data_IF_649249092695
#
_entry.id   IF_649249092695
#
_cell.length_a   1.000
_cell.length_b   1.000
_cell.length_c   1.000
_cell.angle_alpha   90.00
_cell.angle_beta   90.00
_cell.angle_gamma   90.00
#
_symmetry.space_group_name_H-M   'P 1'
#
loop_
_entity.id
_entity.type
_entity.pdbx_description
1 polymer ?
#
# COMPACT_ATOMS: atom_id res chain seq x y z
N UNK A 1 -19.59 28.51 -29.75
CA UNK A 1 -19.90 28.58 -28.66
C UNK A 1 -19.88 27.19 -28.23
N UNK A 2 -18.95 26.26 -27.44
CA UNK A 2 -18.17 25.07 -27.03
C UNK A 2 -19.07 24.84 -26.01
N UNK A 3 -20.15 23.93 -25.90
CA UNK A 3 -20.60 23.16 -24.78
C UNK A 3 -20.05 22.67 -23.51
N UNK A 4 -19.73 23.00 -22.58
CA UNK A 4 -19.16 22.24 -21.56
C UNK A 4 -19.75 20.72 -20.86
N UNK A 5 -19.96 20.15 -21.04
CA UNK A 5 -20.46 18.98 -20.83
C UNK A 5 -20.53 19.00 -19.14
N UNK A 6 -21.45 18.77 -18.60
CA UNK A 6 -21.52 19.07 -16.89
C UNK A 6 -20.90 18.31 -16.95
N UNK A 7 -19.08 17.61 -16.70
CA UNK A 7 -19.26 16.85 -15.45
C UNK A 7 -19.83 16.16 -14.41
N UNK A 8 -19.80 15.15 -14.97
CA UNK A 8 -20.98 14.40 -13.29
C UNK A 8 -20.19 14.25 -12.52
N UNK A 9 -20.75 14.76 -11.50
CA UNK A 9 -20.11 14.78 -9.69
C UNK A 9 -20.53 13.81 -8.65
N UNK A 10 -19.81 12.93 -8.55
CA UNK A 10 -20.32 11.89 -7.74
C UNK A 10 -20.12 12.75 -6.38
N UNK A 11 -20.75 12.79 -5.58
CA UNK A 11 -20.43 13.74 -3.97
C UNK A 11 -20.96 12.45 -3.00
N UNK A 12 -19.58 12.17 -2.53
CA UNK A 12 -19.81 11.33 -1.33
C UNK A 12 -20.25 12.66 -0.20
N UNK A 13 -20.90 12.29 0.69
CA UNK A 13 -21.34 12.88 2.22
C UNK A 13 -20.77 12.03 3.30
N UNK A 14 -20.07 12.41 3.86
CA UNK A 14 -19.36 12.00 5.40
C UNK A 14 -19.72 13.05 6.79
N UNK A 15 -19.96 12.50 7.70
CA UNK A 15 -19.91 13.03 9.44
C UNK A 15 -18.76 12.16 10.38
N UNK A 16 -18.63 12.53 10.80
CA UNK A 16 -17.70 12.24 12.27
C UNK A 16 -18.67 12.51 13.49
N UNK A 17 -18.44 11.25 14.28
CA UNK A 17 -19.43 11.49 15.95
C UNK A 17 -19.40 12.88 16.31
N UNK A 18 -20.48 13.13 17.08
CA UNK A 18 -20.48 14.83 17.63
C UNK A 18 -20.55 16.10 16.62
N UNK A 19 -19.98 15.38 15.74
CA UNK A 19 -20.21 16.83 14.76
C UNK A 19 -21.54 16.34 13.42
N UNK A 20 -22.27 17.70 14.07
CA UNK A 20 -23.96 17.34 13.41
C UNK A 20 -23.65 17.98 11.86
N UNK A 21 -22.61 18.66 11.44
CA UNK A 21 -22.67 19.01 10.29
C UNK A 21 -21.91 18.15 9.38
N UNK A 22 -23.01 17.57 8.08
CA UNK A 22 -22.64 17.04 7.19
C UNK A 22 -21.73 17.41 5.89
N UNK A 23 -20.33 16.59 5.70
CA UNK A 23 -19.28 17.52 4.97
C UNK A 23 -19.58 16.51 3.52
N UNK A 24 -19.44 16.99 2.32
CA UNK A 24 -19.58 16.71 0.96
C UNK A 24 -18.00 17.02 0.38
N UNK A 25 -18.09 15.60 -0.18
CA UNK A 25 -16.48 15.86 -1.04
C UNK A 25 -17.28 15.46 -2.42
N UNK A 26 -17.04 16.36 -3.36
CA UNK A 26 -17.73 16.39 -5.39
C UNK A 26 -16.25 15.90 -6.03
N UNK A 27 -16.42 14.87 -5.99
CA UNK A 27 -15.30 14.34 -6.88
C UNK A 27 -15.34 14.97 -8.47
N UNK A 28 -14.49 15.85 -8.99
CA UNK A 28 -14.16 17.04 -10.29
C UNK A 28 -14.17 18.07 -9.62
N UNK A 29 -14.86 18.51 -8.07
CA UNK A 29 -14.34 19.92 -7.43
C UNK A 29 -13.25 19.66 -6.36
N UNK A 30 -13.82 18.87 -5.45
CA UNK A 30 -12.83 19.08 -4.32
C UNK A 30 -11.95 17.90 -3.97
N UNK A 31 -12.06 16.75 -4.96
CA UNK A 31 -11.42 15.64 -4.83
C UNK A 31 -11.62 15.11 -5.98
N UNK A 32 -10.16 15.24 -6.81
CA UNK A 32 -9.66 14.43 -8.42
C UNK A 32 -9.77 12.96 -8.05
N UNK A 33 -10.33 11.83 -8.81
CA UNK A 33 -10.12 10.71 -9.16
C UNK A 33 -10.05 10.83 -10.75
N UNK A 34 -8.80 10.63 -11.41
CA UNK A 34 -8.66 10.72 -12.52
C UNK A 34 -7.80 9.17 -13.12
N UNK A 35 -8.74 8.67 -14.31
CA UNK A 35 -8.81 7.23 -14.81
C UNK A 35 -8.10 7.43 -16.42
N UNK A 36 -8.06 8.63 -17.14
CA UNK A 36 -7.75 8.45 -17.96
C UNK A 36 -6.87 7.94 -18.78
N UNK A 37 -6.06 7.54 -18.18
CA UNK A 37 -5.30 6.68 -18.50
C UNK A 37 -5.23 5.53 -18.64
N UNK A 38 -6.31 4.82 -17.78
CA UNK A 38 -6.94 3.29 -18.40
C UNK A 38 -7.63 3.48 -19.52
N UNK A 39 -8.30 4.05 -20.20
CA UNK A 39 -8.88 4.17 -21.93
C UNK A 39 -7.63 4.52 -23.38
N UNK A 40 -6.62 4.94 -22.42
CA UNK A 40 -5.60 4.87 -23.12
C UNK A 40 -4.69 3.66 -23.71
N UNK A 41 -4.98 2.97 -22.44
CA UNK A 41 -3.93 1.91 -22.12
C UNK A 41 -5.27 0.44 -22.48
N UNK A 42 -6.03 0.19 -22.28
CA UNK A 42 -6.98 -0.87 -22.18
C UNK A 42 -7.63 -0.23 -23.48
N UNK A 43 -7.95 0.25 -23.96
CA UNK A 43 -9.12 0.51 -25.42
C UNK A 43 -10.87 0.51 -25.17
N UNK A 44 -10.79 0.64 -23.72
CA UNK A 44 -12.06 0.97 -22.69
C UNK A 44 -11.93 1.55 -21.79
N UNK A 45 -13.26 1.78 -21.72
CA UNK A 45 -13.65 2.40 -20.57
C UNK A 45 -13.54 1.77 -18.77
N UNK A 46 -13.66 2.14 -17.98
CA UNK A 46 -13.89 1.09 -16.74
C UNK A 46 -15.81 0.38 -17.06
N UNK A 47 -15.32 -0.89 -16.42
CA UNK A 47 -16.68 -1.19 -16.47
C UNK A 47 -17.31 -0.70 -14.98
N UNK A 48 -18.80 -0.77 -15.11
CA UNK A 48 -19.73 -0.11 -14.15
C UNK A 48 -19.45 -0.64 -12.88
N UNK A 49 -19.24 -1.56 -12.52
CA UNK A 49 -18.59 -2.40 -11.43
C UNK A 49 -17.60 -2.14 -10.66
N UNK A 50 -16.48 -2.01 -11.89
CA UNK A 50 -15.32 -1.88 -11.81
C UNK A 50 -14.88 -0.30 -11.38
N UNK A 51 -15.57 0.37 -12.09
CA UNK A 51 -16.04 1.96 -11.47
C UNK A 51 -15.89 2.38 -10.25
N UNK A 52 -17.46 1.46 -9.90
CA UNK A 52 -18.33 1.63 -8.36
C UNK A 52 -16.84 1.03 -7.32
N UNK A 53 -16.25 0.09 -7.45
CA UNK A 53 -15.00 -0.74 -6.91
C UNK A 53 -14.44 1.04 -6.51
N UNK A 54 -13.79 1.45 -7.66
CA UNK A 54 -13.04 2.45 -7.58
C UNK A 54 -13.30 3.44 -7.00
N UNK A 55 -14.57 4.02 -7.15
CA UNK A 55 -15.49 5.29 -6.73
C UNK A 55 -15.52 5.13 -5.19
N UNK A 56 -15.76 3.85 -4.55
CA UNK A 56 -16.06 3.52 -3.34
C UNK A 56 -14.86 3.66 -2.46
N UNK A 57 -13.52 3.19 -2.98
CA UNK A 57 -12.58 3.31 -2.34
C UNK A 57 -12.00 4.66 -2.25
N UNK A 58 -12.26 5.46 -3.02
CA UNK A 58 -11.56 6.46 -3.44
C UNK A 58 -12.76 7.83 -2.48
N UNK A 59 -13.84 6.89 -2.06
CA UNK A 59 -14.58 7.91 -1.28
C UNK A 59 -14.52 7.56 0.56
N UNK A 60 -14.01 5.97 0.63
CA UNK A 60 -13.53 5.66 1.79
C UNK A 60 -12.18 6.46 2.23
N UNK A 61 -11.34 6.75 1.21
CA UNK A 61 -10.05 7.40 1.68
C UNK A 61 -10.55 8.70 1.56
N UNK A 62 -11.48 9.49 1.11
CA UNK A 62 -11.48 10.91 1.13
C UNK A 62 -12.07 11.08 2.55
N UNK A 63 -13.09 10.25 2.83
CA UNK A 63 -13.82 10.53 4.51
C UNK A 63 -12.69 10.06 5.49
N UNK A 64 -11.50 8.84 5.15
CA UNK A 64 -10.34 9.00 6.19
C UNK A 64 -9.47 9.59 6.54
N UNK A 65 -9.74 10.32 5.28
CA UNK A 65 -8.17 11.86 5.14
C UNK A 65 -8.89 12.85 6.02
N UNK A 66 -10.39 12.76 5.56
CA UNK A 66 -11.15 14.88 6.36
C UNK A 66 -11.72 14.41 7.80
N UNK A 67 -11.77 13.19 8.07
CA UNK A 67 -12.12 12.90 9.53
C UNK A 67 -10.93 12.55 10.61
N UNK A 68 -10.63 14.26 11.17
CA UNK A 68 -9.30 13.55 12.25
C UNK A 68 -10.16 13.02 12.97
N UNK A 69 -9.00 12.61 13.75
CA UNK A 69 -8.53 11.71 15.25
C UNK A 69 -8.64 12.67 15.70
N UNK A 70 -9.68 12.60 17.09
CA UNK A 70 -9.70 13.52 18.23
C UNK A 70 -8.25 13.58 18.94
N UNK A 71 -7.76 14.59 19.42
CA UNK A 71 -6.37 15.34 20.10
C UNK A 71 -7.17 15.19 21.45
N UNK A 72 -6.88 14.27 22.53
CA UNK A 72 -7.13 14.98 24.27
C UNK A 72 -5.59 15.80 24.22
N UNK A 73 -5.78 17.15 25.13
CA UNK A 73 -5.25 17.48 25.78
C UNK A 73 -4.63 16.79 27.03
N UNK A 74 -3.10 16.43 27.22
CA UNK A 74 -2.63 15.70 28.07
C UNK A 74 -2.04 14.46 28.00
N UNK A 75 -2.53 14.17 26.88
CA UNK A 75 -2.10 12.54 26.00
C UNK A 75 -1.25 13.00 24.50
N UNK A 76 -0.02 12.63 24.56
CA UNK A 76 0.85 12.67 23.32
C UNK A 76 0.38 12.74 21.83
N UNK A 77 0.81 12.60 21.12
CA UNK A 77 0.05 12.31 19.78
C UNK A 77 -0.12 11.04 19.77
N UNK A 78 -1.06 10.42 19.57
CA UNK A 78 -1.21 8.69 19.07
C UNK A 78 -2.44 7.86 20.14
N UNK A 79 -3.14 8.41 21.42
CA UNK A 79 -3.87 8.30 22.14
C UNK A 79 -5.09 8.20 21.62
N UNK A 80 -5.77 8.16 20.89
CA UNK A 80 -7.40 8.20 19.99
C UNK A 80 -7.16 7.79 18.89
N UNK A 81 -8.26 6.76 18.80
CA UNK A 81 -8.25 6.26 18.75
C UNK A 81 -9.59 6.18 18.02
N UNK A 82 -10.79 4.90 17.38
CA UNK A 82 -11.69 4.70 16.96
C UNK A 82 -12.49 5.77 16.90
N UNK A 83 -12.63 6.43 15.44
CA UNK A 83 -13.58 7.33 15.39
C UNK A 83 -14.82 6.57 14.65
N UNK A 84 -15.98 7.51 14.54
CA UNK A 84 -17.51 6.94 14.32
C UNK A 84 -17.21 7.72 12.56
N UNK A 85 -17.18 7.21 11.82
CA UNK A 85 -17.34 7.54 10.33
C UNK A 85 -18.56 6.82 9.87
N UNK A 86 -19.49 7.82 9.33
CA UNK A 86 -20.56 7.72 8.74
C UNK A 86 -20.30 8.24 7.35
N UNK A 87 -20.51 7.26 5.94
CA UNK A 87 -20.45 7.80 4.66
C UNK A 87 -21.90 7.11 3.73
N UNK A 88 -22.13 8.38 2.88
CA UNK A 88 -23.09 7.87 1.56
C UNK A 88 -22.55 7.98 0.41
N UNK A 89 -22.37 6.90 -0.04
CA UNK A 89 -21.89 6.59 -1.17
C UNK A 89 -22.74 6.21 -2.34
N UNK A 90 -22.81 7.09 -3.66
CA UNK A 90 -23.89 6.81 -4.75
C UNK A 90 -22.98 5.62 -5.82
N UNK A 91 -23.28 4.65 -5.89
CA UNK A 91 -23.13 3.10 -6.69
C UNK A 91 -24.16 2.49 -7.27
N UNK A 92 -23.97 2.44 -9.01
CA UNK A 92 -24.46 2.14 -9.85
C UNK A 92 -25.80 0.71 -9.60
N UNK A 93 -25.06 -0.21 -9.15
CA UNK A 93 -25.60 -1.47 -8.32
C UNK A 93 -26.13 -1.62 -7.14
N UNK A 94 -27.12 -0.32 -6.12
CA UNK A 94 -26.87 -0.46 -4.91
C UNK A 94 -27.34 -2.19 -4.24
N UNK A 95 -28.39 -2.98 -5.03
CA UNK A 95 -28.14 -3.91 -4.26
C UNK A 95 -27.13 -5.34 -4.35
N UNK A 96 -26.27 -4.89 -5.38
CA UNK A 96 -25.05 -5.97 -5.17
C UNK A 96 -24.05 -4.90 -4.51
N UNK A 97 -24.44 -4.52 -3.83
CA UNK A 97 -23.01 -3.85 -2.81
C UNK A 97 -24.04 -4.16 -1.50
N UNK A 98 -25.27 -4.02 -1.17
CA UNK A 98 -25.85 -4.40 -0.37
C UNK A 98 -25.82 -5.64 0.75
N UNK A 99 -25.12 -6.63 -0.59
CA UNK A 99 -24.94 -7.96 -0.13
C UNK A 99 -23.49 -8.13 0.20
N UNK A 100 -23.24 -6.98 -0.30
CA UNK A 100 -21.10 -7.43 0.60
C UNK A 100 -21.40 -6.40 1.41
N UNK A 101 -21.93 -5.33 1.96
CA UNK A 101 -22.17 -4.33 2.81
C UNK A 101 -21.58 -5.01 4.22
N UNK A 102 -21.94 -6.27 4.69
CA UNK A 102 -21.44 -6.68 6.37
C UNK A 102 -19.29 -6.84 6.06
N UNK A 103 -19.34 -7.19 5.24
CA UNK A 103 -17.33 -7.55 5.03
C UNK A 103 -16.77 -6.31 4.12
N UNK A 104 -18.23 -5.68 3.96
CA UNK A 104 -16.93 -3.92 3.82
C UNK A 104 -16.72 -3.65 4.58
N UNK A 105 -17.76 -3.24 5.76
CA UNK A 105 -17.54 -2.53 7.40
C UNK A 105 -16.32 -3.50 7.93
N UNK A 106 -16.40 -4.92 8.15
CA UNK A 106 -15.33 -5.47 8.61
C UNK A 106 -14.17 -5.26 8.08
N UNK A 107 -13.86 -4.73 6.85
CA UNK A 107 -12.72 -4.69 6.05
C UNK A 107 -12.01 -3.28 6.15
N UNK A 108 -13.40 -2.27 6.63
CA UNK A 108 -12.28 -0.90 6.98
C UNK A 108 -12.27 -1.12 8.71
N UNK A 109 -12.98 -1.72 9.31
CA UNK A 109 -12.65 -1.82 10.72
C UNK A 109 -11.02 -2.07 11.20
N UNK A 110 -10.75 -3.10 10.52
CA UNK A 110 -9.79 -4.23 10.79
C UNK A 110 -8.71 -3.22 9.76
N UNK A 111 -8.88 -2.31 9.10
CA UNK A 111 -7.72 -1.73 8.34
C UNK A 111 -7.51 -0.55 9.05
N UNK A 112 -8.55 -0.02 9.91
CA UNK A 112 -8.46 1.76 9.94
C UNK A 112 -8.91 1.60 11.89
N UNK A 113 -9.34 0.53 12.77
CA UNK A 113 -9.57 0.04 13.94
C UNK A 113 -10.20 1.56 14.06
N UNK A 114 -11.39 2.13 12.96
CA UNK A 114 -12.21 3.27 13.44
C UNK A 114 -13.67 2.34 12.81
N UNK A 115 -14.62 2.98 14.12
CA UNK A 115 -16.11 2.17 13.54
C UNK A 115 -16.62 3.06 12.48
N UNK A 116 -17.41 2.18 11.41
CA UNK A 116 -17.70 2.37 10.17
C UNK A 116 -19.02 2.85 10.25
N UNK A 117 -19.60 3.25 9.75
CA UNK A 117 -21.31 3.47 9.05
C UNK A 117 -21.54 3.75 7.38
N UNK A 118 -21.97 2.70 6.18
CA UNK A 118 -21.54 2.89 4.47
C UNK A 118 -22.87 2.71 4.20
N UNK A 119 -23.58 3.93 3.68
CA UNK A 119 -24.70 3.73 3.05
C UNK A 119 -24.61 3.67 1.49
N UNK A 120 -25.19 2.97 0.87
CA UNK A 120 -25.15 2.75 -0.77
C UNK A 120 -26.49 3.94 -1.08
N UNK A 121 -26.31 4.50 -1.81
CA UNK A 121 -27.63 5.15 -2.89
C UNK A 121 -27.43 4.94 -4.38
N UNK A 122 -28.33 4.38 -5.26
CA UNK A 122 -28.08 5.11 -6.57
C UNK A 122 -27.85 6.01 -7.24
N UNK A 123 -26.72 5.53 -7.89
CA UNK A 123 -25.92 6.56 -9.08
C UNK A 123 -26.61 6.76 -9.97
N UNK A 124 -27.38 8.49 -10.51
CA UNK A 124 -27.84 8.54 -11.53
C UNK A 124 -27.20 8.39 -12.67
N UNK A 125 -25.83 7.87 -12.80
CA UNK A 125 -25.13 8.44 -14.00
C UNK A 125 -24.10 7.27 -14.16
N UNK A 126 -23.65 7.13 -15.78
CA UNK A 126 -22.68 6.48 -16.15
C UNK A 126 -21.54 6.31 -15.61
N UNK A 127 -20.49 5.62 -16.05
CA UNK A 127 -19.10 5.07 -15.01
C UNK A 127 -18.63 6.12 -16.09
N UNK A 128 -17.01 6.36 -16.24
CA UNK A 128 -16.13 7.32 -16.01
C UNK A 128 -15.92 7.59 -17.61
N UNK A 129 -16.78 8.94 -17.74
CA UNK A 129 -16.59 9.21 -19.31
C UNK A 129 -15.06 9.60 -19.42
N UNK A 130 -14.46 8.13 -19.15
CA UNK A 130 -12.94 8.32 -19.80
C UNK A 130 -12.81 8.97 -21.02
N UNK A 131 -11.91 9.41 -22.28
CA UNK A 131 -11.54 9.80 -23.42
C UNK A 131 -11.96 8.72 -24.46
N UNK A 132 -12.06 9.37 -25.34
CA UNK A 132 -12.38 8.46 -26.50
C UNK A 132 -11.68 7.15 -26.64
N UNK A 133 -12.19 5.91 -26.25
CA UNK A 133 -11.22 5.08 -26.33
C UNK A 133 -10.75 4.41 -27.43
N UNK A 134 -9.41 3.83 -27.78
CA UNK A 134 -8.93 2.98 -28.98
C UNK A 134 -10.21 1.50 -29.29
N UNK A 135 -10.48 1.80 -30.93
CA UNK A 135 -11.24 0.60 -30.84
C UNK A 135 -10.72 -0.89 -31.17
N UNK A 136 -9.56 -0.72 -30.84
CA UNK A 136 -8.80 -2.09 -30.97
C UNK A 136 -7.43 -1.83 -29.84
N UNK A 137 -7.58 -2.65 -28.53
CA UNK A 137 -6.89 -2.98 -27.44
C UNK A 137 -5.59 -3.36 -28.31
N UNK A 138 -4.40 -2.92 -28.02
CA UNK A 138 -3.24 -3.48 -28.12
C UNK A 138 -2.30 -5.07 -27.51
N UNK A 139 -3.04 -4.76 -26.35
CA UNK A 139 -2.48 -5.76 -25.07
C UNK A 139 -2.40 -7.42 -25.55
N UNK A 140 -1.43 -7.40 -24.93
CA UNK A 140 -1.61 -9.07 -25.31
C UNK A 140 -2.65 -9.77 -24.31
N UNK A 141 -2.60 -10.74 -25.09
CA UNK A 141 -4.65 -11.53 -24.33
C UNK A 141 -4.12 -12.42 -22.44
N UNK A 142 -2.19 -12.44 -22.57
CA UNK A 142 -2.49 -13.29 -21.51
C UNK A 142 -1.68 -12.04 -20.41
N UNK A 143 -1.60 -10.83 -20.56
CA UNK A 143 -1.28 -9.67 -19.99
C UNK A 143 -1.80 -9.75 -18.28
N UNK A 144 -1.73 -9.59 -17.60
CA UNK A 144 -2.21 -9.48 -16.39
C UNK A 144 -1.86 -7.88 -15.31
N UNK A 145 -3.12 -7.81 -14.68
CA UNK A 145 -2.50 -6.52 -13.88
C UNK A 145 -1.88 -6.85 -12.77
N UNK A 146 -0.78 -5.77 -12.53
CA UNK A 146 0.44 -5.75 -11.29
C UNK A 146 0.48 -4.49 -10.33
N UNK A 147 0.28 -4.75 -8.92
CA UNK A 147 0.01 -3.43 -8.71
C UNK A 147 1.76 -3.05 -8.79
N UNK A 148 1.80 -1.76 -8.65
CA UNK A 148 3.05 -1.20 -8.86
C UNK A 148 3.07 0.58 -7.93
N UNK A 149 3.98 0.49 -7.04
CA UNK A 149 3.96 1.53 -6.14
C UNK A 149 5.01 2.24 -6.42
N UNK A 150 6.08 1.84 -7.15
CA UNK A 150 7.68 2.75 -7.43
C UNK A 150 8.36 2.35 -6.30
N UNK A 151 8.04 1.82 -4.73
CA UNK A 151 8.54 1.14 -4.16
C UNK A 151 9.10 -0.10 -4.48
N UNK A 152 10.56 -0.43 -3.69
CA UNK A 152 11.66 -1.85 -3.64
C UNK A 152 10.67 -3.02 -4.02
N UNK A 153 9.66 -3.59 -2.66
CA UNK A 153 9.21 -5.01 -3.17
C UNK A 153 8.14 -5.15 -4.39
N UNK A 154 7.91 -3.71 -5.09
CA UNK A 154 6.99 -3.61 -5.97
C UNK A 154 7.53 -3.55 -7.59
N UNK A 155 9.12 -3.21 -7.22
CA UNK A 155 10.03 -2.85 -8.42
C UNK A 155 10.79 -4.35 -8.56
N UNK A 156 11.33 -5.05 -7.51
CA UNK A 156 11.85 -6.12 -7.61
C UNK A 156 10.92 -7.41 -8.08
N UNK A 157 9.69 -7.31 -7.59
CA UNK A 157 8.25 -7.97 -8.15
C UNK A 157 8.07 -8.35 -9.53
N UNK A 158 7.92 -6.71 -9.71
CA UNK A 158 7.98 -6.54 -11.61
C UNK A 158 9.50 -7.44 -12.18
N UNK A 159 10.34 -7.13 -11.57
CA UNK A 159 11.90 -7.79 -12.19
C UNK A 159 11.48 -9.16 -12.23
N UNK A 160 11.45 -9.85 -11.30
CA UNK A 160 11.52 -11.37 -10.92
C UNK A 160 10.79 -11.96 -11.65
N UNK A 161 9.10 -11.53 -12.02
CA UNK A 161 8.30 -11.94 -12.85
C UNK A 161 8.44 -11.34 -14.37
N UNK A 162 9.15 -10.75 -14.81
CA UNK A 162 9.80 -10.05 -16.15
C UNK A 162 9.56 -11.04 -17.41
N UNK A 163 10.61 -12.22 -17.06
CA UNK A 163 10.82 -13.15 -18.04
C UNK A 163 9.94 -14.23 -17.84
N UNK A 164 8.88 -14.28 -17.06
CA UNK A 164 8.07 -15.44 -17.49
C UNK A 164 6.48 -15.57 -17.11
N UNK A 165 5.96 -14.02 -16.96
CA UNK A 165 4.48 -13.22 -17.40
C UNK A 165 4.61 -11.75 -17.59
N UNK A 166 3.54 -11.56 -18.17
CA UNK A 166 3.36 -10.64 -19.32
C UNK A 166 2.73 -9.37 -18.10
N UNK A 167 3.16 -8.77 -17.41
CA UNK A 167 2.50 -8.00 -16.70
C UNK A 167 2.07 -6.51 -17.29
N UNK A 168 1.07 -5.86 -16.41
CA UNK A 168 0.36 -4.80 -16.73
C UNK A 168 0.76 -3.94 -15.40
N UNK A 169 1.73 -2.97 -14.97
CA UNK A 169 1.71 -1.83 -14.09
C UNK A 169 0.44 -1.05 -13.49
N UNK A 170 -0.09 -1.39 -12.75
CA UNK A 170 -1.09 -0.54 -12.12
C UNK A 170 -0.29 -0.04 -11.21
N UNK A 171 -0.74 1.96 -11.31
CA UNK A 171 -0.25 2.33 -10.12
C UNK A 171 -1.53 3.65 -9.47
N UNK A 172 -1.38 3.90 -8.39
CA UNK A 172 -1.95 4.93 -7.95
C UNK A 172 -1.14 6.05 -7.69
N UNK A 173 -1.62 7.62 -8.02
CA UNK A 173 -0.70 8.60 -7.69
C UNK A 173 -1.62 9.48 -6.73
N UNK A 174 -0.81 9.74 -5.56
CA UNK A 174 -1.38 10.51 -5.07
C UNK A 174 -0.49 11.74 -4.27
N UNK A 175 0.88 11.77 -5.22
CA UNK A 175 1.74 12.80 -5.31
C UNK A 175 2.29 13.12 -6.09
N UNK A 176 3.23 14.26 -6.58
CA UNK A 176 4.42 14.37 -7.96
C UNK A 176 5.62 13.44 -7.62
N UNK A 177 6.23 13.48 -6.42
CA UNK A 177 7.44 12.85 -6.42
C UNK A 177 7.04 11.25 -6.33
N UNK A 178 6.34 10.25 -5.97
CA UNK A 178 6.12 9.22 -6.16
C UNK A 178 5.61 9.00 -7.84
N UNK A 179 5.31 9.98 -8.93
CA UNK A 179 5.15 9.79 -10.29
C UNK A 179 6.36 9.95 -10.71
N UNK A 180 6.92 10.59 -10.29
CA UNK A 180 8.37 10.35 -10.80
C UNK A 180 9.45 9.18 -10.32
N UNK A 181 8.77 8.49 -9.05
CA UNK A 181 9.85 7.53 -9.05
C UNK A 181 9.31 6.58 -10.06
N UNK A 182 8.00 6.75 -10.08
CA UNK A 182 7.20 5.59 -11.11
C UNK A 182 7.96 5.60 -12.48
N UNK A 183 7.99 6.56 -13.07
CA UNK A 183 8.36 6.56 -14.31
C UNK A 183 9.92 5.90 -14.33
N UNK A 184 11.42 6.17 -13.66
CA UNK A 184 12.47 6.34 -13.85
C UNK A 184 12.39 4.53 -13.83
N UNK A 185 11.75 3.95 -12.29
CA UNK A 185 11.35 2.72 -12.68
C UNK A 185 11.39 1.53 -13.87
N UNK A 186 9.96 2.35 -13.98
CA UNK A 186 9.44 1.66 -15.48
C UNK A 186 10.30 1.84 -16.37
N UNK A 187 11.21 3.56 -16.81
CA UNK A 187 12.19 3.38 -17.70
C UNK A 187 12.72 2.18 -18.29
N UNK A 188 13.68 2.10 -16.34
CA UNK A 188 14.59 0.81 -16.45
C UNK A 188 14.34 -0.17 -16.35
N UNK A 189 12.91 -0.59 -16.22
CA UNK A 189 12.02 -1.81 -16.68
C UNK A 189 11.87 -2.20 -18.07
N UNK A 190 11.72 -1.13 -18.53
CA UNK A 190 11.41 -0.78 -20.31
C UNK A 190 12.76 -0.89 -20.99
N UNK A 191 13.25 -0.30 -20.64
CA UNK A 191 14.92 -0.61 -21.63
C UNK A 191 15.71 -2.05 -21.38
N UNK A 192 14.92 -3.06 -20.15
CA UNK A 192 15.38 -4.25 -20.23
C UNK A 192 14.34 -4.97 -20.98
N UNK A 193 13.41 -4.71 -20.97
CA UNK A 193 12.31 -5.34 -21.94
C UNK A 193 12.10 -5.74 -23.56
N UNK A 194 12.49 -6.69 -24.04
CA UNK A 194 12.04 -7.46 -25.36
C UNK A 194 10.72 -6.80 -25.67
N UNK A 195 9.81 -6.48 -25.02
CA UNK A 195 7.86 -6.19 -25.44
C UNK A 195 7.83 -4.60 -24.79
N UNK A 196 6.91 -3.88 -25.16
CA UNK A 196 6.26 -3.16 -24.81
C UNK A 196 5.86 -3.39 -23.76
N UNK A 197 6.22 -2.80 -22.34
CA UNK A 197 5.85 -2.47 -21.12
C UNK A 197 4.82 -1.32 -20.76
N UNK A 198 3.20 -1.24 -21.09
CA UNK A 198 2.47 -0.23 -20.59
C UNK A 198 2.06 -0.02 -19.50
N UNK A 199 1.82 1.29 -18.65
CA UNK A 199 1.26 0.99 -17.54
C UNK A 199 0.20 1.86 -17.40
N UNK A 200 -0.85 1.46 -16.05
CA UNK A 200 -2.16 2.37 -15.76
C UNK A 200 -2.06 2.87 -14.59
N UNK A 201 -2.33 4.30 -14.73
CA UNK A 201 -2.37 5.09 -13.87
C UNK A 201 -3.58 6.12 -13.61
N UNK A 202 -3.84 6.02 -11.91
CA UNK A 202 -5.00 6.64 -11.71
C UNK A 202 -4.31 7.64 -10.84
N UNK A 203 -5.01 8.92 -10.56
CA UNK A 203 -4.82 9.97 -9.39
C UNK A 203 -5.62 10.08 -9.49
N UNK A 204 -5.35 10.09 -7.64
CA UNK A 204 -6.04 10.76 -6.62
C UNK A 204 -5.49 11.64 -5.56
N UNK A 205 -6.27 13.02 -5.56
CA UNK A 205 -6.07 14.06 -4.96
C UNK A 205 -7.16 14.82 -4.09
N UNK A 206 -6.96 14.78 -2.71
CA UNK A 206 -7.81 15.64 -1.96
C UNK A 206 -7.30 17.15 -2.30
N UNK A 207 -8.03 17.69 -2.94
CA UNK A 207 -7.77 19.11 -3.20
C UNK A 207 -7.67 20.14 -1.80
N UNK A 208 -6.91 20.48 -1.34
CA UNK A 208 -6.77 22.01 -0.72
C UNK A 208 -7.68 22.82 -1.04
N UNK A 209 -8.01 23.17 -1.90
CA UNK A 209 -9.66 24.63 -2.27
C UNK A 209 -8.83 24.94 -3.57
N UNK A 210 -10.22 24.35 -4.62
CA UNK A 210 -10.55 24.59 -5.59
C UNK A 210 -11.89 25.79 -5.48
N UNK A 211 -12.59 26.05 -4.61
CA UNK A 211 -13.25 26.72 -3.81
C UNK A 211 -13.18 27.96 -3.66
N UNK A 212 -12.07 28.56 -3.16
CA UNK A 212 -11.65 29.33 -2.21
C UNK A 212 -11.68 29.48 -0.95
N UNK A 213 -12.25 28.01 -0.34
CA UNK A 213 -12.80 27.70 0.80
C UNK A 213 -11.01 27.24 2.01
N UNK A 214 -10.93 27.73 3.14
CA UNK A 214 -10.11 27.00 3.65
C UNK A 214 -9.89 25.31 4.01
N UNK A 215 -8.47 25.54 3.10
CA UNK A 215 -8.52 23.64 2.61
C UNK A 215 -8.85 22.86 4.37
N UNK A 216 -9.18 22.17 4.34
CA UNK A 216 -10.00 20.90 5.03
C UNK A 216 -8.50 20.17 5.34
N UNK A 217 -8.33 20.16 6.50
CA UNK A 217 -7.11 19.80 7.51
C UNK A 217 -7.21 18.65 7.46
N UNK A 218 -6.08 17.47 7.26
CA UNK A 218 -6.53 16.33 5.87
C UNK A 218 -6.02 15.44 7.85
N UNK A 219 -6.03 14.12 7.91
CA UNK A 219 -5.54 13.42 9.08
C UNK A 219 -4.20 12.29 8.32
N UNK A 220 -3.34 12.50 8.97
CA UNK A 220 -2.14 12.38 8.85
C UNK A 220 -1.87 10.81 8.77
N UNK A 221 -2.47 9.93 9.43
CA UNK A 221 -3.08 8.39 9.00
C UNK A 221 -3.56 8.03 7.42
N UNK A 222 -3.23 7.48 6.59
CA UNK A 222 -3.56 6.78 5.54
C UNK A 222 -3.71 4.82 5.49
N UNK A 223 -4.84 4.66 6.45
CA UNK A 223 -4.87 3.22 6.34
C UNK A 223 -5.92 2.64 5.22
N UNK A 224 -6.93 3.69 4.77
CA UNK A 224 -7.52 2.90 3.64
C UNK A 224 -7.01 3.15 2.61
N UNK A 225 -5.83 3.38 2.49
CA UNK A 225 -4.92 3.96 1.34
C UNK A 225 -4.77 2.68 0.54
N UNK A 226 -4.22 1.71 1.71
CA UNK A 226 -4.50 -0.03 0.96
C UNK A 226 -5.51 -0.50 0.00
N UNK A 227 -6.73 -0.32 0.35
CA UNK A 227 -7.75 -0.57 -0.54
C UNK A 227 -7.73 0.14 -1.43
N UNK A 228 -7.75 1.63 -1.61
CA UNK A 228 -7.80 2.18 -2.63
C UNK A 228 -6.95 1.68 -3.60
N UNK A 229 -5.70 1.24 -3.43
CA UNK A 229 -4.62 0.38 -4.54
C UNK A 229 -5.01 -0.84 -4.78
N UNK A 230 -5.88 -1.56 -3.86
CA UNK A 230 -6.06 -3.03 -4.58
C UNK A 230 -7.14 -2.36 -5.09
N UNK A 231 -8.10 -1.57 -4.82
CA UNK A 231 -9.39 -1.67 -5.78
C UNK A 231 -8.99 -1.07 -6.94
N UNK A 232 -8.01 -0.11 -7.27
CA UNK A 232 -7.61 0.29 -8.68
C UNK A 232 -7.15 -0.58 -9.61
N UNK A 233 -6.40 -1.65 -8.86
CA UNK A 233 -5.79 -2.91 -9.32
C UNK A 233 -6.89 -3.70 -10.20
N UNK A 234 -7.85 -4.04 -9.27
CA UNK A 234 -8.58 -5.11 -9.82
C UNK A 234 -9.69 -4.02 -10.28
N UNK A 235 -9.84 -2.92 -10.31
CA UNK A 235 -10.95 -2.40 -11.67
C UNK A 235 -10.01 -2.60 -12.75
N UNK A 236 -8.94 -2.69 -13.13
CA UNK A 236 -7.93 -2.75 -13.83
C UNK A 236 -8.37 -4.29 -14.32
N UNK A 237 -8.20 -5.17 -13.53
CA UNK A 237 -8.36 -6.38 -13.59
C UNK A 237 -10.10 -7.01 -14.37
N UNK A 238 -11.15 -6.41 -13.45
CA UNK A 238 -12.17 -6.61 -14.08
C UNK A 238 -12.27 -6.35 -15.80
N UNK A 239 -12.04 -4.44 -16.04
CA UNK A 239 -12.17 -4.18 -17.27
C UNK A 239 -11.59 -4.68 -18.26
N UNK A 240 -10.46 -5.88 -17.70
CA UNK A 240 -9.72 -6.49 -18.59
C UNK A 240 -10.53 -8.23 -18.79
N UNK A 241 -11.72 -7.95 -18.08
CA UNK A 241 -12.08 -9.85 -18.18
C UNK A 241 -11.45 -10.68 -17.00
N UNK A 242 -10.29 -9.88 -16.59
CA UNK A 242 -9.72 -10.34 -15.79
C UNK A 242 -9.58 -10.93 -14.33
N UNK A 243 -9.25 -11.77 -13.83
CA UNK A 243 -9.96 -12.65 -12.28
C UNK A 243 -8.80 -12.56 -11.08
N UNK A 244 -7.80 -11.76 -11.71
CA UNK A 244 -6.30 -11.88 -10.80
C UNK A 244 -5.97 -10.78 -11.12
N UNK A 245 -4.79 -10.82 -9.72
CA UNK A 245 -3.96 -9.36 -9.55
C UNK A 245 -2.90 -10.06 -8.77
N UNK A 246 -1.76 -9.46 -9.28
CA UNK A 246 -0.49 -9.50 -8.77
C UNK A 246 -0.15 -8.42 -7.84
N UNK A 247 0.36 -8.65 -6.73
CA UNK A 247 0.82 -8.23 -5.82
C UNK A 247 2.15 -8.67 -4.96
N UNK A 248 2.90 -7.51 -4.68
CA UNK A 248 4.46 -7.66 -4.75
C UNK A 248 4.43 -7.04 -3.31
N UNK A 249 4.45 -7.60 -2.06
CA UNK A 249 5.04 -7.38 -1.01
C UNK A 249 5.79 -8.38 0.22
N UNK A 250 7.09 -7.68 0.15
CA UNK A 250 7.58 -8.89 1.63
C UNK A 250 6.82 -9.37 2.76
N UNK A 251 7.46 -10.41 3.16
CA UNK A 251 6.44 -11.27 4.36
C UNK A 251 6.33 -10.42 5.64
N UNK A 252 7.51 -9.62 6.25
CA UNK A 252 7.74 -8.62 6.95
C UNK A 252 7.28 -7.49 6.88
N UNK A 253 7.18 -6.93 5.68
CA UNK A 253 6.26 -5.50 5.63
C UNK A 253 4.84 -6.01 5.32
N UNK A 254 4.41 -6.99 5.12
CA UNK A 254 3.29 -7.47 4.96
C UNK A 254 2.53 -7.91 6.30
N UNK A 255 2.98 -8.47 6.95
CA UNK A 255 2.70 -9.20 8.39
C UNK A 255 2.69 -7.42 9.33
N UNK A 256 3.89 -6.59 9.14
CA UNK A 256 3.74 -5.66 9.53
C UNK A 256 3.25 -5.61 11.68
N UNK A 257 4.18 -6.28 11.90
CA UNK A 257 4.33 -6.35 13.43
C UNK A 257 4.24 -4.91 13.84
N UNK A 258 4.06 -4.47 15.15
CA UNK A 258 4.13 -3.78 15.81
C UNK A 258 5.52 -3.44 16.39
N UNK A 259 6.31 -2.44 15.98
CA UNK A 259 7.78 -1.96 17.18
C UNK A 259 7.45 -1.76 18.12
N UNK A 260 6.56 -1.18 18.65
CA UNK A 260 6.08 -0.53 20.49
C UNK A 260 5.10 -0.96 20.35
N UNK A 261 4.59 -1.51 21.89
CA UNK A 261 3.27 -1.49 22.34
C UNK A 261 2.95 -0.42 22.23
N UNK A 262 2.65 0.60 22.09
CA UNK A 262 2.11 2.08 21.57
C UNK A 262 1.62 1.98 20.28
N UNK A 263 2.08 1.14 19.17
CA UNK A 263 1.96 1.21 17.91
C UNK A 263 0.71 0.06 17.55
N UNK A 264 0.62 -1.05 18.68
CA UNK A 264 -1.23 -1.93 18.67
C UNK A 264 -1.90 -1.36 18.41
N UNK A 265 -2.57 -1.27 17.30
CA UNK A 265 -3.96 -1.02 17.05
C UNK A 265 -3.90 0.13 16.32
N UNK A 266 -3.37 0.87 16.90
CA UNK A 266 -3.02 2.55 16.11
C UNK A 266 -2.37 3.12 15.19
N UNK A 267 -1.00 2.33 15.23
CA UNK A 267 0.47 2.91 14.09
C UNK A 267 0.62 1.93 12.81
N UNK A 268 0.35 0.52 13.57
CA UNK A 268 0.78 -0.04 12.42
C UNK A 268 -0.46 -0.21 10.89
N UNK A 269 0.52 -0.11 10.13
CA UNK A 269 -0.67 -0.32 9.21
C UNK A 269 -0.51 -1.46 8.42
N UNK A 270 -2.26 -1.89 7.94
CA UNK A 270 -2.79 -3.47 8.09
C UNK A 270 -2.64 -3.60 5.92
N UNK A 271 -2.49 -2.30 5.55
CA UNK A 271 -2.74 -2.18 4.55
C UNK A 271 -2.36 -3.40 3.42
N UNK A 272 -1.23 -3.90 3.38
CA UNK A 272 -0.36 -4.89 2.80
C UNK A 272 -1.01 -6.52 3.79
N UNK A 273 -1.41 -6.55 4.70
CA UNK A 273 -1.16 -7.69 5.69
C UNK A 273 -2.04 -8.53 4.85
N UNK A 274 -1.70 -9.87 4.68
CA UNK A 274 -2.31 -11.21 4.28
C UNK A 274 -3.61 -10.96 4.07
N UNK A 275 -4.47 -11.02 5.24
CA UNK A 275 -6.04 -11.08 5.65
C UNK A 275 -6.56 -9.55 4.98
N UNK A 276 -5.75 -9.03 4.54
CA UNK A 276 -6.72 -7.68 4.05
C UNK A 276 -6.46 -8.07 2.44
N UNK A 277 -5.80 -8.48 1.98
CA UNK A 277 -5.64 -9.16 0.47
C UNK A 277 -6.48 -10.08 0.23
N UNK A 278 -6.68 -11.18 1.27
CA UNK A 278 -7.55 -12.10 1.14
C UNK A 278 -9.24 -12.04 1.53
N UNK A 279 -9.25 -10.72 2.70
CA UNK A 279 -10.71 -10.18 2.37
C UNK A 279 -11.21 -9.25 1.52
N UNK A 280 -10.45 -8.66 0.98
CA UNK A 280 -10.52 -7.96 -0.49
C UNK A 280 -11.20 -8.63 -1.61
N UNK A 281 -9.57 -9.93 -1.72
CA UNK A 281 -9.94 -10.43 -2.99
C UNK A 281 -12.03 -11.33 -2.88
N UNK A 282 -11.86 -11.37 -1.55
CA UNK A 282 -13.15 -12.44 -1.33
C UNK A 282 -14.41 -11.67 -1.40
N UNK A 283 -14.30 -10.24 -0.80
CA UNK A 283 -15.26 -8.93 -1.03
C UNK A 283 -15.70 -9.01 -2.88
N UNK A 284 -14.76 -9.40 -3.19
CA UNK A 284 -14.57 -8.30 -4.70
C UNK A 284 -15.05 -9.77 -5.41
N UNK A 285 -14.97 -11.15 -5.23
CA UNK A 285 -15.33 -12.38 -5.96
C UNK A 285 -17.10 -12.12 -5.54
N UNK A 286 -17.70 -11.49 -4.32
CA UNK A 286 -19.02 -11.74 -3.98
C UNK A 286 -19.34 -10.53 -4.71
N UNK A 287 -19.04 -9.72 -4.82
CA UNK A 287 -19.60 -8.53 -5.46
C UNK A 287 -19.47 -8.55 -7.29
N UNK A 288 -18.33 -9.07 -7.74
CA UNK A 288 -18.46 -9.58 -8.82
C UNK A 288 -19.35 -11.22 -9.89
N UNK A 289 -19.81 -11.83 -8.30
CA UNK A 289 -20.45 -13.35 -8.55
C UNK A 289 -19.11 -14.13 -9.27
N UNK A 290 -18.13 -14.16 -8.68
CA UNK A 290 -17.06 -14.76 -9.57
C UNK A 290 -15.49 -14.99 -8.45
N UNK A 291 -15.06 -15.90 -8.86
CA UNK A 291 -13.75 -16.02 -7.84
C UNK A 291 -12.92 -15.43 -8.43
N UNK A 292 -12.23 -14.34 -7.27
CA UNK A 292 -11.15 -13.16 -7.51
C UNK A 292 -9.64 -13.55 -6.71
N UNK A 293 -8.91 -13.74 -7.21
CA UNK A 293 -7.34 -14.38 -6.31
C UNK A 293 -6.79 -12.69 -6.90
N UNK A 294 -5.89 -12.55 -5.52
CA UNK A 294 -4.92 -11.98 -5.53
C UNK A 294 -3.43 -12.44 -4.98
N UNK A 295 -2.46 -12.40 -5.88
CA UNK A 295 -1.19 -13.20 -5.78
C UNK A 295 -0.27 -12.34 -5.03
N UNK A 296 0.47 -13.03 -3.94
CA UNK A 296 1.39 -12.35 -3.30
C UNK A 296 2.46 -13.18 -3.11
N UNK A 297 3.22 -13.29 -4.32
CA UNK A 297 4.43 -14.61 -4.39
C UNK A 297 5.69 -14.34 -3.46
N UNK A 298 5.86 -13.45 -2.82
CA UNK A 298 6.74 -12.31 -2.01
C UNK A 298 6.44 -12.75 -0.72
N UNK A 299 5.42 -13.08 -0.50
CA UNK A 299 5.05 -12.84 1.14
C UNK A 299 6.07 -14.29 2.51
N UNK A 300 6.60 -15.35 2.06
CA UNK A 300 7.14 -15.42 2.08
C UNK A 300 8.66 -15.42 2.10
N UNK A 301 8.96 -14.27 1.93
CA UNK A 301 10.56 -14.04 1.99
C UNK A 301 10.32 -12.00 2.60
N UNK A 302 11.79 -12.23 3.40
CA UNK A 302 12.25 -11.05 3.34
C UNK A 302 12.52 -9.85 2.39
N UNK A 303 12.32 -8.61 2.85
CA UNK A 303 13.36 -7.15 1.81
C UNK A 303 14.09 -7.99 1.49
N UNK A 304 15.38 -8.42 1.87
CA UNK A 304 16.74 -8.96 1.65
C UNK A 304 16.40 -10.21 1.04
N UNK A 305 16.04 -11.28 0.75
CA UNK A 305 16.06 -12.44 0.26
C UNK A 305 15.02 -11.62 -1.07
N UNK A 306 14.05 -11.21 -1.06
CA UNK A 306 13.58 -10.51 -2.15
C UNK A 306 14.85 -9.29 -3.21
N UNK A 307 15.34 -8.99 -2.68
CA UNK A 307 16.45 -8.02 -3.38
C UNK A 307 17.28 -8.80 -3.83
N UNK A 308 17.99 -10.47 -2.92
CA UNK A 308 18.56 -11.25 -3.21
C UNK A 308 18.37 -12.18 -4.11
N UNK A 309 16.68 -12.11 -4.90
CA UNK A 309 16.30 -13.20 -5.98
C UNK A 309 16.17 -12.52 -7.21
N UNK A 310 16.85 -10.67 -7.59
CA UNK A 310 16.27 -10.45 -8.44
C UNK A 310 17.85 -10.79 -9.18
N UNK A 311 17.77 -10.45 -10.80
CA UNK A 311 19.07 -10.78 -11.42
C UNK A 311 19.80 -9.45 -11.84
N UNK A 312 20.69 -9.58 -11.99
CA UNK A 312 21.49 -8.60 -11.30
C UNK A 312 21.64 -7.41 -12.47
N UNK A 313 21.08 -7.90 -13.74
CA UNK A 313 20.52 -6.67 -14.83
C UNK A 313 19.89 -6.09 -14.20
N UNK A 314 18.66 -6.27 -13.33
CA UNK A 314 17.89 -4.76 -12.95
C UNK A 314 18.43 -4.18 -11.27
N UNK A 315 19.41 -4.49 -11.16
CA UNK A 315 20.12 -3.52 -9.63
C UNK A 315 19.71 -2.22 -9.75
N UNK A 316 19.98 -1.69 -11.06
CA UNK A 316 19.92 -0.64 -11.41
C UNK A 316 18.49 -0.12 -11.11
N UNK A 317 17.49 -0.87 -11.83
CA UNK A 317 15.98 -0.97 -11.59
C UNK A 317 15.72 -0.52 -10.31
N UNK A 318 16.03 -1.28 -9.07
CA UNK A 318 16.02 -1.36 -8.13
C UNK A 318 16.85 0.17 -7.13
N UNK A 319 17.88 0.36 -7.46
CA UNK A 319 18.35 1.51 -7.54
C UNK A 319 17.34 2.88 -7.52
N UNK A 320 16.66 2.72 -8.50
CA UNK A 320 16.19 4.08 -8.91
C UNK A 320 14.44 3.68 -7.79
N UNK A 321 14.08 2.63 -7.23
CA UNK A 321 13.22 2.67 -6.10
C UNK A 321 12.65 3.21 -4.69
N UNK A 322 11.97 3.80 -4.26
CA UNK A 322 11.87 4.46 -3.10
C UNK A 322 10.81 3.96 -2.08
N UNK A 323 11.73 3.70 -1.12
CA UNK A 323 10.70 3.42 0.19
C UNK A 323 11.23 4.38 1.44
N UNK A 324 10.39 5.41 1.34
CA UNK A 324 9.90 6.13 2.74
C UNK A 324 8.91 7.22 2.47
N UNK A 325 8.72 7.07 4.04
CA UNK A 325 7.13 7.60 4.56
C UNK A 325 7.14 8.76 4.13
N UNK A 326 7.69 9.70 4.18
CA UNK A 326 8.12 11.08 3.78
C UNK A 326 8.00 11.38 2.59
N UNK A 327 8.79 10.61 1.69
CA UNK A 327 8.46 10.45 0.60
C UNK A 327 6.72 10.79 -0.34
N UNK A 328 5.80 9.97 0.26
CA UNK A 328 4.53 10.01 0.38
C UNK A 328 3.69 11.27 0.48
N UNK A 329 4.40 12.16 1.58
CA UNK A 329 3.87 13.73 2.08
C UNK A 329 4.65 14.61 1.30
N UNK A 330 5.94 14.12 0.66
CA UNK A 330 6.25 15.18 -0.41
C UNK A 330 5.53 15.68 -1.15
N UNK A 331 5.63 17.05 -1.66
CA UNK A 331 4.83 17.73 -3.19
C UNK A 331 6.34 18.15 -4.00
N UNK A 332 7.45 17.90 -3.62
CA UNK A 332 8.27 18.51 -4.31
C UNK A 332 9.48 17.06 -5.10
N UNK A 333 8.99 17.27 -6.56
CA UNK A 333 10.01 16.45 -7.48
C UNK A 333 11.09 16.14 -6.79
N UNK A 334 12.31 14.30 -6.81
CA UNK A 334 13.07 14.12 -6.33
C UNK A 334 13.74 14.73 -5.10
N UNK A 335 12.74 14.53 -4.09
CA UNK A 335 12.69 14.64 -3.19
C UNK A 335 13.78 13.83 -1.76
N UNK A 336 15.12 13.33 -1.59
CA UNK A 336 15.92 12.37 -1.05
C UNK A 336 15.12 11.98 -0.05
N UNK A 337 15.33 10.46 0.20
CA UNK A 337 14.97 9.39 1.32
C UNK A 337 15.10 10.53 2.70
N UNK A 338 14.30 9.94 3.38
CA UNK A 338 14.82 10.89 4.79
C UNK A 338 15.82 9.66 5.68
N UNK A 339 15.90 8.61 5.17
CA UNK A 339 16.91 7.80 5.70
C UNK A 339 16.72 7.15 7.66
N UNK A 340 15.61 7.68 8.16
CA UNK A 340 15.35 6.93 9.32
C UNK A 340 14.13 7.10 9.73
N UNK A 341 12.86 6.89 8.48
CA UNK A 341 12.04 6.30 8.86
C UNK A 341 12.01 4.87 8.89
N UNK A 342 10.26 3.82 9.17
CA UNK A 342 10.87 2.73 9.63
C UNK A 342 10.89 1.84 7.95
N UNK A 343 10.30 2.48 7.19
CA UNK A 343 10.35 2.12 5.61
C UNK A 343 11.71 2.32 5.06
N UNK A 344 12.94 3.30 5.53
CA UNK A 344 14.34 3.69 5.23
C UNK A 344 15.02 2.95 5.77
N UNK A 345 14.80 2.31 7.22
CA UNK A 345 15.34 1.88 8.05
C UNK A 345 14.93 -0.07 7.19
N UNK A 346 13.70 -0.51 6.99
CA UNK A 346 14.00 -1.32 6.50
C UNK A 346 14.71 -1.74 5.60
N UNK A 347 14.82 -0.62 4.33
CA UNK A 347 14.94 -0.44 3.15
C UNK A 347 16.54 -1.17 3.64
N UNK A 348 17.79 0.22 4.21
CA UNK A 348 18.84 0.02 4.81
C UNK A 348 18.91 -1.20 5.27
N UNK A 349 18.75 -1.77 5.96
CA UNK A 349 19.12 -3.01 5.97
C UNK A 349 18.89 -3.96 5.55
N UNK A 350 17.92 -4.33 5.06
CA UNK A 350 17.82 -5.26 3.97
C UNK A 350 18.48 -5.44 2.62
N UNK A 351 19.14 -4.09 2.52
CA UNK A 351 19.95 -3.90 1.07
C UNK A 351 21.54 -4.17 1.33
N UNK A 352 21.84 -3.98 2.78
CA UNK A 352 23.02 -4.33 3.04
C UNK A 352 22.91 -5.76 3.92
N UNK A 353 22.38 -6.66 4.12
CA UNK A 353 22.13 -7.81 3.98
C UNK A 353 21.40 -8.68 2.82
N UNK A 354 21.43 -8.07 1.62
CA UNK A 354 20.91 -8.96 0.55
C UNK A 354 22.28 -9.41 -0.89
N UNK A 355 22.16 -9.75 -1.71
CA UNK A 355 23.66 -9.93 -2.57
C UNK A 355 24.14 -8.95 -2.94
N UNK A 356 23.31 -7.38 -3.20
CA UNK A 356 23.33 -6.66 -3.63
C UNK A 356 23.73 -5.32 -2.90
N UNK A 357 24.44 -5.03 -1.87
CA UNK A 357 24.42 -4.40 -0.55
C UNK A 357 24.74 -2.91 -1.36
N UNK A 358 25.27 -2.46 -2.37
CA UNK A 358 25.60 -1.24 -3.22
C UNK A 358 24.52 -0.29 -3.65
N UNK A 359 23.37 -1.17 -3.85
CA UNK A 359 22.39 -0.68 -4.72
C UNK A 359 21.79 0.87 -4.41
N UNK A 360 21.87 0.86 -2.76
CA UNK A 360 21.96 2.50 -2.35
C UNK A 360 23.05 3.41 -2.41
N UNK A 361 24.17 2.70 -2.77
CA UNK A 361 25.66 3.64 -2.75
C UNK A 361 25.39 5.06 -3.36
N UNK A 362 25.08 5.39 -4.18
CA UNK A 362 24.52 6.70 -4.94
C UNK A 362 23.40 7.62 -4.48
N UNK A 363 22.79 6.70 -3.50
CA UNK A 363 21.31 7.64 -3.03
C UNK A 363 21.61 8.16 -2.21
N UNK A 364 21.43 9.30 -2.42
CA UNK A 364 21.73 10.63 -0.80
C UNK A 364 19.99 10.14 0.36
N UNK A 365 20.63 9.83 1.29
CA UNK A 365 19.59 9.98 2.17
C UNK A 365 19.79 11.38 3.03
N UNK A 366 18.61 12.09 3.88
CA UNK A 366 18.97 13.49 4.58
C UNK A 366 19.62 13.26 5.56
N UNK A 367 19.20 12.00 6.46
CA UNK A 367 19.83 11.82 7.32
C UNK A 367 20.59 10.17 7.35
N UNK A 368 21.83 9.71 8.20
CA UNK A 368 22.00 8.66 8.71
C UNK A 368 21.46 8.53 9.53
N UNK A 369 21.22 7.07 10.19
CA UNK A 369 20.12 6.84 11.24
C UNK A 369 21.97 6.00 12.15
N UNK A 370 21.45 6.53 13.30
CA UNK A 370 22.22 6.50 14.83
C UNK A 370 21.52 6.09 15.72
N UNK A 371 22.57 6.24 16.69
CA UNK A 371 21.99 5.81 18.17
C UNK A 371 20.70 6.71 18.48
N UNK A 372 20.51 7.82 18.48
CA UNK A 372 19.59 8.63 18.47
C UNK A 372 18.21 8.56 17.81
N UNK A 373 18.06 7.76 16.79
CA UNK A 373 17.12 7.51 16.13
C UNK A 373 16.40 6.30 16.88
N UNK A 374 15.00 7.19 16.89
CA UNK A 374 14.13 6.27 18.14
C UNK A 374 13.11 5.63 16.90
N UNK A 375 13.21 5.18 15.89
CA UNK A 375 12.80 4.50 14.79
C UNK A 375 13.68 3.49 14.95
N UNK A 376 15.02 3.60 14.62
CA UNK A 376 16.09 2.25 14.22
C UNK A 376 15.89 1.23 16.08
N UNK A 377 15.74 2.73 17.07
CA UNK A 377 16.02 1.82 18.47
C UNK A 377 14.79 0.88 18.63
N UNK A 378 13.35 1.48 17.93
CA UNK A 378 12.02 0.32 18.18
C UNK A 378 12.36 -0.59 17.42
N UNK A 379 12.78 -0.76 16.16
CA UNK A 379 13.09 -1.73 15.14
C UNK A 379 14.08 -2.98 16.02
N UNK A 380 15.14 -2.31 16.64
CA UNK A 380 15.86 -3.27 17.05
C UNK A 380 15.47 -3.67 19.06
N UNK A 381 15.03 -2.74 19.11
CA UNK A 381 13.86 -3.60 20.24
C UNK A 381 13.20 -4.96 20.26
N UNK A 382 12.51 -4.58 19.03
CA UNK A 382 11.24 -5.39 18.36
C UNK A 382 12.21 -6.60 18.41
N UNK A 383 13.50 -6.73 17.53
CA UNK A 383 14.16 -7.58 16.50
C UNK A 383 14.76 -8.79 17.65
N UNK A 384 15.69 -7.65 18.79
CA UNK A 384 16.30 -8.67 19.92
C UNK A 384 15.23 -9.00 20.65
N UNK A 385 13.97 -9.26 20.65
CA UNK A 385 12.58 -9.90 21.60
C UNK A 385 12.59 -10.65 20.42
N UNK A 386 12.16 -11.13 19.27
CA UNK A 386 11.85 -11.85 17.96
C UNK A 386 13.51 -12.85 18.38
N UNK A 387 14.40 -12.26 18.51
CA UNK A 387 15.45 -13.11 18.67
C UNK A 387 15.38 -14.28 19.49
N UNK A 388 15.08 -13.84 20.75
CA UNK A 388 15.14 -14.46 22.14
C UNK A 388 13.90 -15.68 22.23
N UNK A 389 12.71 -14.92 21.41
CA UNK A 389 11.34 -15.76 21.44
C UNK A 389 11.74 -17.40 20.40
N UNK A 390 12.26 -16.96 18.92
CA UNK A 390 12.61 -17.84 18.50
C UNK A 390 13.88 -18.56 18.77
N UNK A 391 14.33 -18.45 20.20
CA UNK A 391 15.72 -19.13 20.40
C UNK A 391 15.03 -20.39 21.33
N UNK A 392 13.66 -20.00 21.98
CA UNK A 392 13.23 -21.32 22.70
C UNK A 392 12.86 -22.38 22.24
N UNK A 393 12.50 -23.43 22.99
CA UNK A 393 12.37 -24.56 22.75
C UNK A 393 10.95 -24.80 21.77
N UNK A 394 9.78 -23.75 22.33
CA UNK A 394 8.86 -23.83 20.99
C UNK A 394 9.12 -22.13 20.37
N UNK A 395 9.60 -21.90 19.20
CA UNK A 395 9.60 -20.31 18.97
C UNK A 395 8.41 -20.08 18.33
N UNK A 396 7.40 -21.03 17.98
CA UNK A 396 6.17 -20.18 17.24
C UNK A 396 5.70 -19.83 18.65
N UNK A 397 5.23 -20.77 20.27
CA UNK A 397 4.79 -20.13 21.21
C UNK A 397 5.26 -18.78 21.80
N UNK A 398 6.42 -18.90 21.50
CA UNK A 398 7.48 -17.93 22.15
C UNK A 398 6.95 -16.20 21.24
N UNK A 399 6.66 -16.57 20.15
CA UNK A 399 6.29 -15.25 18.61
C UNK A 399 5.25 -14.67 19.40
N UNK A 400 4.04 -15.94 19.11
CA UNK A 400 2.79 -15.36 19.62
C UNK A 400 2.54 -14.77 20.84
N UNK A 401 3.69 -15.56 22.17
CA UNK A 401 3.30 -14.53 23.42
C UNK A 401 3.65 -13.28 23.73
N UNK A 402 4.73 -13.12 22.89
CA UNK A 402 5.69 -11.87 22.23
C UNK A 402 4.52 -11.02 21.32
N UNK A 403 4.07 -11.60 20.47
CA UNK A 403 3.52 -10.32 19.61
C UNK A 403 2.09 -11.35 18.72
N UNK A 404 1.45 -11.30 20.29
CA UNK A 404 -0.09 -11.58 19.67
C UNK A 404 -0.60 -11.40 18.37
N UNK A 405 -0.22 -10.29 17.39
CA UNK A 405 -0.69 -9.66 16.10
C UNK A 405 -0.12 -10.90 15.29
N UNK A 406 0.86 -11.92 15.45
CA UNK A 406 1.55 -12.71 14.22
C UNK A 406 0.12 -13.67 13.95
N UNK A 407 -1.04 -13.74 14.77
CA UNK A 407 -1.85 -15.03 14.54
C UNK A 407 -2.74 -14.13 13.55
N UNK A 408 -2.56 -13.02 13.18
CA UNK A 408 -3.41 -12.56 11.97
C UNK A 408 -3.17 -13.06 10.77
N UNK A 409 -1.87 -13.47 10.59
CA UNK A 409 -1.11 -13.91 9.47
C UNK A 409 -0.94 -15.11 9.04
N UNK A 410 -1.10 -16.36 10.40
CA UNK A 410 -1.05 -17.75 10.20
C UNK A 410 -2.19 -18.78 9.26
N UNK A 411 -3.32 -17.77 9.64
CA UNK A 411 -4.29 -18.53 8.37
C UNK A 411 -3.96 -18.17 6.90
N UNK A 412 -2.82 -17.68 6.68
CA UNK A 412 -1.91 -17.39 5.13
C UNK A 412 -0.63 -17.84 5.28
N UNK A 413 0.18 -17.91 6.04
CA UNK A 413 1.50 -18.87 5.95
C UNK A 413 1.31 -19.08 7.07
N UNK A 414 2.07 -20.76 6.98
CA UNK A 414 2.25 -21.74 8.16
C UNK A 414 3.10 -21.01 9.27
N UNK A 415 2.75 -21.67 10.29
CA UNK A 415 3.96 -21.44 11.44
C UNK A 415 5.33 -21.33 11.42
N UNK A 416 5.44 -22.28 10.76
CA UNK A 416 6.87 -22.71 10.52
C UNK A 416 7.66 -21.61 9.26
N UNK A 417 6.79 -21.29 8.51
CA UNK A 417 7.13 -19.99 7.36
C UNK A 417 7.09 -18.82 7.80
N UNK A 418 6.38 -18.85 8.86
CA UNK A 418 6.26 -17.27 9.80
C UNK A 418 7.71 -17.81 11.02
N UNK A 419 7.97 -18.44 11.49
CA UNK A 419 9.33 -18.10 12.29
C UNK A 419 10.44 -17.91 11.03
N UNK A 420 10.78 -19.22 10.62
CA UNK A 420 11.88 -19.08 9.77
C UNK A 420 11.83 -17.48 8.67
N UNK A 421 10.65 -16.88 8.26
CA UNK A 421 10.97 -15.05 8.03
C UNK A 421 10.88 -14.37 8.70
N UNK A 422 10.95 -14.33 10.34
CA UNK A 422 11.24 -13.67 11.61
C UNK A 422 12.84 -13.95 11.67
N UNK A 423 12.92 -15.04 11.81
CA UNK A 423 14.46 -15.72 12.32
C UNK A 423 15.22 -14.88 11.44
N UNK A 424 15.41 -15.15 9.45
CA UNK A 424 15.75 -14.60 8.68
C UNK A 424 16.39 -12.78 8.58
N UNK A 425 14.33 -12.34 9.34
CA UNK A 425 14.75 -10.70 9.56
C UNK A 425 15.82 -10.50 10.95
N UNK A 426 16.13 -11.10 11.34
CA UNK A 426 16.82 -11.03 12.85
C UNK A 426 18.34 -11.44 12.80
N UNK A 427 18.54 -12.16 11.80
CA UNK A 427 19.71 -12.52 11.16
C UNK A 427 20.09 -11.43 10.13
N UNK A 428 19.12 -10.26 9.61
CA UNK A 428 19.87 -9.13 8.68
C UNK A 428 20.06 -8.16 9.34
N UNK A 429 19.86 -7.67 10.75
CA UNK A 429 20.20 -6.90 10.97
C UNK A 429 21.64 -6.01 11.37
N UNK A 430 22.91 -7.04 11.45
CA UNK A 430 24.34 -6.66 12.29
C UNK A 430 24.63 -6.02 10.81
N UNK A 431 24.61 -6.37 9.79
CA UNK A 431 25.13 -5.52 8.73
C UNK A 431 24.28 -4.03 8.73
N UNK A 432 23.59 -3.26 9.28
CA UNK A 432 23.07 -2.09 9.57
C UNK A 432 23.92 -1.39 10.90
N UNK A 433 23.50 -2.33 11.42
CA UNK A 433 24.40 -1.52 12.92
C UNK A 433 25.82 -1.53 12.60
N UNK A 434 26.69 -2.74 11.84
CA UNK A 434 27.72 -1.95 11.80
C UNK A 434 28.40 -1.27 10.87
N UNK A 435 27.56 -1.10 9.31
CA UNK A 435 27.47 0.31 9.13
C UNK A 435 27.09 1.69 9.68
N UNK A 436 26.33 1.63 10.58
CA UNK A 436 26.00 2.45 11.64
C UNK A 436 27.00 2.94 12.56
N UNK A 437 27.99 2.41 12.90
CA UNK A 437 28.96 2.45 13.94
C UNK A 437 28.44 1.88 14.99
N UNK A 438 27.36 1.04 15.02
CA UNK A 438 26.51 0.30 16.54
C UNK A 438 27.51 -0.98 17.01
N UNK A 439 27.45 -1.31 18.34
CA UNK A 439 27.77 -2.73 18.73
C UNK A 439 26.88 -3.59 18.69
N UNK A 440 26.91 -4.82 17.25
CA UNK A 440 25.92 -5.73 17.55
C UNK A 440 25.80 -6.08 18.79
N UNK A 441 26.63 -6.36 19.44
CA UNK A 441 26.37 -7.10 21.10
C UNK A 441 25.90 -6.25 21.73
N UNK A 442 25.64 -5.15 21.72
CA UNK A 442 24.58 -4.69 22.94
C UNK A 442 22.99 -4.75 22.37
N UNK A 443 22.49 -5.65 21.03
CA UNK A 443 21.36 -6.19 20.98
C UNK A 443 21.08 -7.48 20.61
N UNK A 444 21.96 -7.92 20.31
CA UNK A 444 21.92 -9.36 19.55
C UNK A 444 22.78 -10.23 20.38
N UNK A 445 22.86 -11.59 20.34
CA UNK A 445 23.36 -12.45 20.93
C UNK A 445 24.61 -13.08 20.02
N UNK A 446 25.72 -14.07 20.72
CA UNK A 446 26.92 -14.30 19.90
C UNK A 446 26.18 -15.10 18.43
N UNK A 447 25.14 -15.68 18.46
CA UNK A 447 24.95 -16.25 17.11
C UNK A 447 24.07 -15.56 15.75
N UNK A 448 23.67 -14.49 16.58
CA UNK A 448 23.54 -13.34 15.69
C UNK A 448 24.74 -12.64 15.42
N UNK A 449 25.31 -12.25 16.04
CA UNK A 449 26.78 -11.53 15.49
C UNK A 449 28.06 -12.60 14.80
N UNK A 450 27.50 -13.64 14.94
CA UNK A 450 28.32 -14.37 13.70
C UNK A 450 28.07 -14.71 12.30
N UNK A 451 26.71 -14.48 12.14
CA UNK A 451 26.02 -14.41 10.81
C UNK A 451 26.52 -12.98 9.81
#
# INVERSE_FOLDING_TARGET
>A
MTGREAVSRTVVSFRAAGDLSERRIAFGVDARLDGRGVSDVLANQLESLAADLLEVAAAIYAADRCVLRPSYPGFGRGHHWAREISVSIPVREPDRWAVIHPDLIRLLEWLTDDNWSVAFTAAERPAFSGGQGYLISTLPDEIEPALFSGGLDSSAGLALHAGSHALLPVSVQTNPHMTAVQDRVLDGLRAMSRTPLPAVRFRVNLNRSLTGTPGIKQESSQRSRGFLFLAAGIAVALTMGKRHLWFFENGVGAVNLPYLRSQIGSQATRSAHPRTVHEVARLVGKLAGVEFRISTPLLGMTKAEVISAVAAEYEHVMAESVSCDTGFASRIAGHPPCGVCTSCLLRLQAVLASRYPAIDRAKEFRKAPDRQTPELAAMLWQASRMERRIAEEDPWAGLVEEFPEILHASGFLPAEDLVRLFRAYVLEWPQLLTSAGLVVGDWFSEQVRAS
#
